data_IF_054324627096
#
_entry.id   IF_054324627096
#
_cell.length_a   1.000
_cell.length_b   1.000
_cell.length_c   1.000
_cell.angle_alpha   90.00
_cell.angle_beta   90.00
_cell.angle_gamma   90.00
#
_symmetry.space_group_name_H-M   'P 1'
#
loop_
_entity.id
_entity.type
_entity.pdbx_description
1 polymer ?
#
# COMPACT_ATOMS: atom_id res chain seq x y z
N UNK A 1 -36.48 -9.52 7.41
CA UNK A 1 -36.64 -9.38 8.27
C UNK A 1 -36.52 -8.01 8.77
N UNK A 2 -37.33 -7.30 9.60
CA UNK A 2 -37.75 -6.23 9.87
C UNK A 2 -36.84 -5.54 11.14
N UNK A 3 -36.07 -4.16 10.46
CA UNK A 3 -35.62 -3.14 11.37
C UNK A 3 -35.83 -3.24 12.83
N UNK A 4 -37.12 -3.47 12.90
CA UNK A 4 -37.55 -2.75 14.22
C UNK A 4 -37.63 -4.40 15.34
N UNK A 5 -37.59 -5.49 14.61
CA UNK A 5 -37.61 -6.64 15.18
C UNK A 5 -36.02 -7.06 16.33
N UNK A 6 -35.08 -6.50 15.25
CA UNK A 6 -33.78 -6.96 15.84
C UNK A 6 -33.44 -5.96 16.62
N UNK A 7 -34.14 -4.39 16.83
CA UNK A 7 -33.64 -4.12 17.95
C UNK A 7 -34.21 -4.19 19.30
N UNK A 8 -34.87 -5.34 19.87
CA UNK A 8 -35.65 -5.71 20.91
C UNK A 8 -34.88 -6.63 21.40
N UNK A 9 -33.73 -7.45 20.84
CA UNK A 9 -33.33 -8.34 21.30
C UNK A 9 -31.52 -8.17 21.85
N UNK A 10 -31.23 -6.92 21.78
CA UNK A 10 -29.71 -6.46 22.00
C UNK A 10 -29.60 -6.04 23.47
N UNK A 11 -31.04 -5.83 23.94
CA UNK A 11 -30.57 -5.22 25.93
C UNK A 11 -30.47 -6.50 26.45
N UNK A 12 -30.93 -7.94 26.45
CA UNK A 12 -30.80 -8.65 26.74
C UNK A 12 -28.90 -9.55 27.43
N UNK A 13 -28.35 -9.32 26.02
CA UNK A 13 -27.47 -10.18 25.81
C UNK A 13 -26.37 -8.92 26.66
N UNK A 14 -26.24 -7.74 27.08
CA UNK A 14 -25.64 -7.05 27.85
C UNK A 14 -25.35 -7.25 29.54
N UNK A 15 -27.09 -8.01 30.33
CA UNK A 15 -26.59 -8.07 30.89
C UNK A 15 -25.90 -9.34 31.90
N UNK A 16 -25.09 -10.84 31.17
CA UNK A 16 -24.86 -11.69 31.47
C UNK A 16 -23.47 -11.32 31.44
N UNK A 17 -22.37 -10.20 31.36
CA UNK A 17 -21.15 -10.30 30.96
C UNK A 17 -20.62 -9.53 32.38
N UNK A 18 -21.57 -9.89 33.42
CA UNK A 18 -20.44 -9.23 34.75
C UNK A 18 -20.17 -10.47 35.65
N UNK A 19 -19.31 -11.38 34.82
CA UNK A 19 -18.57 -12.27 36.12
C UNK A 19 -17.26 -11.11 36.43
N UNK A 20 -17.24 -11.66 37.63
CA UNK A 20 -15.60 -10.85 37.91
C UNK A 20 -14.20 -11.14 37.36
N UNK A 21 -13.68 -10.49 36.51
CA UNK A 21 -12.37 -11.49 36.06
C UNK A 21 -11.46 -11.69 36.53
N UNK A 22 -11.05 -12.90 37.76
CA UNK A 22 -10.44 -12.97 38.67
C UNK A 22 -9.31 -12.95 37.68
N UNK A 23 -8.41 -11.45 38.12
CA UNK A 23 -7.07 -11.29 37.59
C UNK A 23 -5.86 -12.55 38.01
N UNK A 24 -5.47 -13.10 36.70
CA UNK A 24 -4.71 -13.52 36.08
C UNK A 24 -3.22 -13.17 36.68
N UNK A 25 -2.91 -13.50 37.95
CA UNK A 25 -1.62 -13.03 38.24
C UNK A 25 -0.15 -13.66 37.32
N UNK A 26 -0.09 -12.98 36.24
CA UNK A 26 1.25 -13.00 35.57
C UNK A 26 2.42 -13.12 35.95
N UNK A 27 2.47 -13.90 37.52
CA UNK A 27 3.77 -14.35 38.54
C UNK A 27 4.99 -15.39 37.54
N UNK A 28 5.06 -15.23 36.13
CA UNK A 28 6.32 -16.05 35.60
C UNK A 28 7.58 -15.59 35.76
N UNK A 29 8.33 -15.74 37.33
CA UNK A 29 9.23 -15.84 37.44
C UNK A 29 9.95 -17.49 37.17
N UNK A 30 10.09 -17.74 36.68
CA UNK A 30 11.14 -18.84 36.12
C UNK A 30 12.72 -18.98 37.23
N UNK A 31 12.18 -19.69 38.14
CA UNK A 31 13.28 -19.60 39.29
C UNK A 31 13.99 -20.75 38.81
N UNK A 32 15.38 -20.14 38.96
CA UNK A 32 16.71 -21.30 38.75
C UNK A 32 16.40 -22.11 40.29
N UNK A 33 16.17 -23.26 40.17
CA UNK A 33 15.89 -24.23 40.69
C UNK A 33 17.53 -24.88 41.21
N UNK A 34 18.29 -23.83 42.40
CA UNK A 34 19.30 -24.45 43.09
C UNK A 34 19.90 -23.22 44.17
N UNK A 35 19.16 -23.43 45.39
CA UNK A 35 19.60 -22.59 46.64
C UNK A 35 18.84 -22.99 48.02
N UNK A 36 18.83 -23.82 48.58
CA UNK A 36 18.91 -24.16 49.66
C UNK A 36 19.39 -22.71 50.86
N UNK A 37 18.64 -21.38 51.49
CA UNK A 37 18.62 -21.08 52.43
C UNK A 37 17.49 -20.89 53.26
N UNK A 38 17.42 -22.16 54.55
CA UNK A 38 16.54 -22.04 55.50
C UNK A 38 16.53 -20.43 56.36
N UNK A 39 16.30 -19.34 56.20
CA UNK A 39 16.24 -18.26 56.66
C UNK A 39 15.00 -18.15 57.42
N UNK A 40 14.75 -18.05 58.61
CA UNK A 40 13.82 -17.84 59.24
C UNK A 40 13.60 -15.75 59.59
N UNK A 41 13.02 -15.52 58.67
CA UNK A 41 12.52 -13.97 58.32
C UNK A 41 11.18 -14.09 59.45
N UNK A 42 11.92 -13.25 60.81
CA UNK A 42 10.74 -13.03 60.70
C UNK A 42 9.78 -11.72 60.49
N UNK A 43 8.51 -12.14 60.39
CA UNK A 43 7.20 -11.74 59.49
C UNK A 43 6.99 -9.93 60.27
N UNK A 44 8.28 -8.82 59.75
CA UNK A 44 7.47 -7.87 60.10
C UNK A 44 6.26 -7.19 59.77
N UNK A 45 5.95 -7.41 61.44
CA UNK A 45 4.31 -6.85 61.21
C UNK A 45 4.22 -5.39 60.50
N UNK A 46 3.84 -5.40 59.71
CA UNK A 46 3.31 -3.80 59.04
C UNK A 46 2.58 -2.98 59.94
N UNK A 47 2.84 -2.05 60.43
CA UNK A 47 2.13 -1.28 61.35
C UNK A 47 0.54 -0.69 60.51
N UNK A 48 -0.59 -1.08 61.60
CA UNK A 48 -1.57 -0.82 61.22
C UNK A 48 -2.05 0.98 60.33
N UNK A 49 -0.91 1.88 60.43
CA UNK A 49 -0.69 2.79 60.00
C UNK A 49 -0.49 2.54 58.33
N UNK A 50 0.42 2.13 58.14
CA UNK A 50 0.65 1.74 56.48
C UNK A 50 -0.21 0.20 55.91
N UNK A 51 -0.98 0.03 56.47
CA UNK A 51 -1.81 -0.79 56.12
C UNK A 51 -3.27 -0.24 55.92
N UNK A 52 -3.45 0.96 56.48
CA UNK A 52 -4.55 1.87 56.48
C UNK A 52 -4.39 3.23 54.99
N UNK A 53 -3.25 3.35 55.24
CA UNK A 53 -2.60 4.14 53.98
C UNK A 53 -2.46 3.80 52.72
N UNK A 54 -2.39 2.20 52.56
CA UNK A 54 -2.27 1.61 51.25
C UNK A 54 -3.80 1.11 50.77
N UNK A 55 -4.68 0.83 51.70
CA UNK A 55 -6.02 0.66 51.68
C UNK A 55 -6.35 2.13 50.77
N UNK A 56 -6.21 3.40 51.44
CA UNK A 56 -6.78 4.55 51.00
C UNK A 56 -6.22 4.61 49.40
N UNK A 57 -4.71 5.01 49.89
CA UNK A 57 -4.33 4.90 48.55
C UNK A 57 -4.79 4.21 47.02
N UNK A 58 -4.59 3.08 47.17
CA UNK A 58 -6.00 2.20 46.23
C UNK A 58 -7.29 2.33 46.27
N UNK A 59 -8.19 2.79 47.19
CA UNK A 59 -9.41 2.86 46.78
C UNK A 59 -9.37 4.31 46.04
N UNK A 60 -8.10 5.87 46.15
CA UNK A 60 -8.26 6.81 45.15
C UNK A 60 -7.94 6.50 44.18
N UNK A 61 -6.86 5.13 43.91
CA UNK A 61 -6.40 4.67 42.31
C UNK A 61 -7.65 4.39 41.71
N UNK A 62 -8.28 3.26 42.34
CA UNK A 62 -9.72 2.84 41.76
C UNK A 62 -11.18 3.40 41.89
N UNK A 63 -10.93 5.09 42.07
CA UNK A 63 -11.74 5.96 41.57
C UNK A 63 -11.20 6.94 40.47
N UNK A 64 -10.13 7.13 40.54
CA UNK A 64 -9.21 7.83 38.96
C UNK A 64 -9.61 6.69 38.08
N UNK A 65 -9.31 5.51 38.16
CA UNK A 65 -9.26 4.26 36.72
C UNK A 65 -11.11 4.54 36.56
N UNK A 66 -11.75 4.91 37.42
CA UNK A 66 -13.36 4.51 37.32
C UNK A 66 -13.81 5.53 36.42
N UNK A 67 -12.94 6.69 36.86
CA UNK A 67 -13.86 8.02 36.66
C UNK A 67 -12.91 8.01 35.05
N UNK A 68 -12.10 7.92 34.62
CA UNK A 68 -10.79 7.97 33.29
C UNK A 68 -12.09 6.85 32.50
N UNK A 69 -12.57 5.91 32.83
CA UNK A 69 -13.14 4.71 32.19
C UNK A 69 -14.55 5.66 31.66
N UNK A 70 -15.24 6.14 32.34
CA UNK A 70 -16.39 7.22 32.14
C UNK A 70 -16.13 8.21 31.34
N UNK A 71 -15.20 9.10 31.43
CA UNK A 71 -14.58 9.92 30.31
C UNK A 71 -14.09 9.19 29.11
N UNK A 72 -13.72 7.82 28.89
CA UNK A 72 -13.69 7.49 27.61
C UNK A 72 -14.96 7.07 26.97
N UNK A 73 -15.55 6.33 27.97
CA UNK A 73 -16.96 5.94 27.66
C UNK A 73 -17.84 7.07 26.78
N UNK A 74 -17.88 8.51 27.44
CA UNK A 74 -18.56 9.43 27.11
C UNK A 74 -17.22 9.92 25.80
N UNK A 75 -15.95 9.85 25.85
CA UNK A 75 -15.50 10.14 24.30
C UNK A 75 -16.05 9.81 23.36
N UNK A 76 -16.22 8.01 23.46
CA UNK A 76 -16.54 7.18 22.62
C UNK A 76 -17.72 7.48 22.13
N UNK A 77 -19.06 7.97 22.59
CA UNK A 77 -20.06 8.04 22.50
C UNK A 77 -20.52 9.80 21.74
N UNK A 78 -19.19 11.03 22.05
CA UNK A 78 -19.39 11.78 21.19
C UNK A 78 -18.80 11.89 20.16
N UNK A 79 -18.04 10.72 19.79
CA UNK A 79 -17.20 10.43 18.62
C UNK A 79 -18.26 10.00 17.80
N UNK A 80 -18.81 8.89 18.34
CA UNK A 80 -19.80 7.81 17.44
C UNK A 80 -20.89 9.04 16.84
N UNK A 81 -21.33 9.84 17.60
CA UNK A 81 -22.01 10.61 17.27
C UNK A 81 -21.93 11.60 16.03
N UNK A 82 -20.95 12.04 16.11
CA UNK A 82 -20.40 13.37 15.20
C UNK A 82 -19.89 12.17 14.04
N UNK A 83 -19.45 10.42 14.03
CA UNK A 83 -19.49 9.85 12.59
C UNK A 83 -20.92 10.07 12.43
N UNK A 84 -21.76 9.71 12.57
CA UNK A 84 -22.89 9.39 12.26
C UNK A 84 -23.69 10.22 11.50
N UNK A 85 -23.32 11.55 12.59
CA UNK A 85 -23.58 13.06 11.95
C UNK A 85 -23.20 13.39 10.07
N UNK A 86 -22.02 12.67 10.29
CA UNK A 86 -21.18 13.05 8.96
C UNK A 86 -21.25 11.49 7.82
N UNK A 87 -21.70 10.85 8.94
CA UNK A 87 -22.48 9.54 7.22
C UNK A 87 -24.11 9.84 6.95
N UNK A 88 -24.76 10.69 7.30
CA UNK A 88 -26.22 10.92 7.61
C UNK A 88 -26.02 12.34 6.16
N UNK A 89 -24.79 13.26 6.44
CA UNK A 89 -24.96 14.61 5.86
C UNK A 89 -24.09 13.91 4.34
N UNK A 90 -23.28 12.61 3.93
CA UNK A 90 -22.52 12.27 3.03
C UNK A 90 -23.77 11.99 2.47
N UNK A 91 -24.85 10.90 2.76
CA UNK A 91 -25.44 10.23 2.11
C UNK A 91 -26.98 11.46 1.38
N UNK A 92 -26.93 11.99 2.27
CA UNK A 92 -27.83 13.43 1.81
C UNK A 92 -27.01 14.12 0.27
N UNK A 93 -25.83 14.61 0.48
CA UNK A 93 -25.19 14.78 -0.40
C UNK A 93 -25.05 13.67 -1.69
N UNK A 94 -24.85 12.38 -1.78
CA UNK A 94 -25.04 11.39 -2.27
C UNK A 94 -26.41 11.57 -3.44
N UNK A 95 -27.58 11.41 -2.57
CA UNK A 95 -28.98 11.55 -2.87
C UNK A 95 -28.74 12.55 -3.72
N UNK A 96 -28.60 14.02 -3.91
CA UNK A 96 -28.73 14.90 -4.21
C UNK A 96 -28.21 15.22 -6.02
N UNK A 97 -26.67 14.53 -5.80
CA UNK A 97 -25.62 13.95 -6.72
C UNK A 97 -26.88 13.44 -7.80
N UNK A 98 -27.30 12.15 -7.49
CA UNK A 98 -28.23 11.19 -7.96
C UNK A 98 -29.14 12.00 -8.41
N UNK A 99 -29.72 12.98 -8.04
CA UNK A 99 -31.20 13.54 -8.62
C UNK A 99 -30.50 14.23 -9.75
N UNK A 100 -29.72 15.14 -9.76
CA UNK A 100 -28.93 15.99 -10.39
C UNK A 100 -28.89 15.03 -11.71
N UNK A 101 -28.28 13.69 -11.69
CA UNK A 101 -27.89 12.96 -12.76
C UNK A 101 -28.87 12.69 -13.74
N UNK A 102 -30.28 12.02 -12.69
CA UNK A 102 -31.13 11.65 -13.68
C UNK A 102 -31.77 13.08 -14.74
N UNK A 103 -31.44 14.25 -14.08
CA UNK A 103 -32.10 15.53 -14.32
C UNK A 103 -31.09 15.60 -15.85
N UNK A 104 -30.02 15.66 -15.39
CA UNK A 104 -29.02 15.93 -16.70
C UNK A 104 -28.75 14.45 -18.10
N UNK A 105 -29.27 13.53 -17.59
CA UNK A 105 -29.87 12.31 -17.82
C UNK A 105 -30.78 12.43 -19.15
N UNK A 106 -31.89 13.17 -18.42
CA UNK A 106 -33.19 13.61 -18.92
C UNK A 106 -33.22 14.84 -19.99
N UNK A 107 -32.14 15.44 -20.07
CA UNK A 107 -31.80 16.99 -20.57
C UNK A 107 -31.03 16.39 -21.77
N UNK A 108 -30.03 15.06 -21.65
CA UNK A 108 -29.31 14.71 -22.57
C UNK A 108 -30.08 14.02 -23.57
N UNK A 109 -31.09 12.70 -22.85
CA UNK A 109 -32.23 12.41 -23.96
C UNK A 109 -33.00 13.41 -24.84
N UNK A 110 -33.65 14.25 -24.34
CA UNK A 110 -34.25 15.35 -24.83
C UNK A 110 -33.50 15.99 -26.34
N UNK A 111 -32.10 16.69 -26.17
CA UNK A 111 -31.25 17.14 -26.60
C UNK A 111 -31.17 15.94 -28.14
N UNK A 112 -30.84 14.47 -28.03
CA UNK A 112 -30.59 13.60 -28.80
C UNK A 112 -31.68 13.42 -29.59
N UNK A 113 -33.21 13.48 -28.93
CA UNK A 113 -34.74 13.35 -29.90
C UNK A 113 -34.61 14.73 -30.68
N UNK A 114 -34.10 15.91 -30.10
CA UNK A 114 -34.06 17.02 -30.99
C UNK A 114 -33.26 16.75 -32.33
N UNK A 115 -31.86 16.38 -32.04
CA UNK A 115 -30.71 16.12 -32.89
C UNK A 115 -31.39 15.33 -34.21
N UNK A 116 -32.04 13.92 -33.50
CA UNK A 116 -32.65 12.81 -34.46
C UNK A 116 -33.58 13.52 -35.29
N UNK A 117 -34.57 14.59 -35.02
CA UNK A 117 -35.29 15.52 -35.90
C UNK A 117 -34.60 15.66 -36.88
N UNK A 118 -33.49 16.92 -36.15
CA UNK A 118 -32.97 17.96 -37.42
C UNK A 118 -32.10 17.09 -38.47
N UNK A 119 -32.03 15.80 -38.32
CA UNK A 119 -31.25 14.88 -39.24
C UNK A 119 -32.17 14.32 -40.40
N UNK A 120 -33.67 13.99 -39.73
CA UNK A 120 -34.51 13.85 -40.38
C UNK A 120 -35.02 14.93 -41.63
N UNK A 121 -34.84 16.08 -41.09
CA UNK A 121 -35.41 16.98 -41.86
C UNK A 121 -33.67 17.45 -43.07
N UNK A 122 -32.63 16.85 -42.57
CA UNK A 122 -31.81 17.04 -43.75
C UNK A 122 -31.92 16.21 -44.62
N UNK A 123 -32.21 14.91 -44.56
CA UNK A 123 -32.60 14.28 -45.64
C UNK A 123 -33.81 13.96 -46.39
N UNK A 124 -34.81 15.08 -46.23
CA UNK A 124 -35.33 16.28 -47.30
C UNK A 124 -34.32 16.66 -47.95
N UNK A 125 -34.59 16.10 -49.17
CA UNK A 125 -33.49 16.26 -50.17
C UNK A 125 -33.01 17.87 -50.78
N UNK A 126 -32.20 18.48 -49.86
CA UNK A 126 -31.94 20.03 -51.25
C UNK A 126 -30.58 19.62 -51.47
N UNK A 127 -30.50 19.86 -52.44
CA UNK A 127 -28.81 19.40 -53.90
C UNK A 127 -28.51 20.98 -53.60
N UNK A 128 -27.46 20.22 -53.02
CA UNK A 128 -26.11 21.45 -52.91
C UNK A 128 -24.89 21.22 -53.45
N UNK A 129 -24.53 21.31 -54.58
CA UNK A 129 -23.29 20.80 -55.49
C UNK A 129 -22.06 21.05 -54.80
N UNK A 130 -21.21 19.93 -54.42
CA UNK A 130 -19.82 19.78 -54.03
C UNK A 130 -18.99 19.78 -55.44
N UNK A 131 -17.82 20.81 -55.18
CA UNK A 131 -17.01 20.66 -56.32
C UNK A 131 -15.73 19.85 -56.12
N UNK A 132 -15.69 18.99 -57.12
CA UNK A 132 -14.80 17.99 -57.45
C UNK A 132 -12.86 18.03 -57.78
N UNK A 133 -13.11 19.26 -56.86
CA UNK A 133 -11.23 19.16 -57.78
C UNK A 133 -10.27 18.98 -56.26
N UNK A 134 -10.23 18.75 -55.78
CA UNK A 134 -9.87 18.19 -54.54
C UNK A 134 -8.72 16.93 -54.27
N UNK A 135 -8.43 15.70 -55.25
CA UNK A 135 -8.06 14.88 -54.91
C UNK A 135 -7.36 14.44 -55.98
N UNK A 136 -6.67 15.37 -56.93
CA UNK A 136 -5.38 14.82 -57.26
C UNK A 136 -3.93 15.90 -56.64
N UNK A 137 -3.12 15.14 -55.82
CA UNK A 137 -1.53 15.53 -55.66
C UNK A 137 -1.27 14.30 -54.80
N UNK A 138 -0.92 13.38 -54.99
CA UNK A 138 0.36 12.72 -54.24
C UNK A 138 0.89 11.40 -54.96
N UNK A 139 1.32 11.17 -56.22
CA UNK A 139 2.12 10.23 -56.42
C UNK A 139 3.47 10.59 -57.36
N UNK A 140 4.35 10.16 -56.65
CA UNK A 140 5.73 10.48 -56.80
C UNK A 140 6.64 10.05 -55.99
N UNK A 141 7.28 9.18 -55.52
CA UNK A 141 8.58 8.80 -55.16
C UNK A 141 9.25 7.47 -55.86
N UNK A 142 10.21 7.63 -56.27
CA UNK A 142 11.60 6.40 -57.01
C UNK A 142 12.88 5.62 -56.06
N UNK A 143 12.60 4.58 -56.37
CA UNK A 143 13.45 3.57 -55.13
C UNK A 143 14.90 3.72 -56.17
N UNK A 144 15.60 3.64 -55.81
CA UNK A 144 17.22 3.71 -55.35
C UNK A 144 17.52 2.61 -54.51
N UNK A 145 17.92 1.35 -54.86
CA UNK A 145 18.39 0.30 -54.02
C UNK A 145 20.34 0.56 -53.88
N UNK A 146 20.45 0.48 -52.70
CA UNK A 146 22.18 0.87 -52.50
C UNK A 146 22.11 -0.44 -51.66
N UNK A 147 22.89 -1.74 -51.96
CA UNK A 147 23.60 -2.27 -51.14
C UNK A 147 24.69 -2.02 -50.18
N UNK A 148 24.76 -1.39 -48.83
CA UNK A 148 26.12 -1.41 -48.30
C UNK A 148 25.33 -2.05 -47.08
N UNK A 149 25.98 -2.99 -46.44
CA UNK A 149 25.68 -4.11 -45.22
C UNK A 149 26.73 -3.74 -44.44
N UNK A 150 26.81 -2.40 -43.51
CA UNK A 150 27.44 -2.25 -42.45
C UNK A 150 26.49 -2.98 -41.05
N UNK A 151 26.89 -3.27 -40.24
CA UNK A 151 26.21 -4.18 -38.91
C UNK A 151 25.43 -2.74 -38.29
N UNK A 152 24.72 -2.05 -38.93
CA UNK A 152 23.74 -0.97 -38.27
C UNK A 152 23.74 -1.36 -36.57
N UNK A 153 24.64 -0.94 -36.05
CA UNK A 153 24.91 -0.48 -34.73
C UNK A 153 24.10 0.60 -34.12
N UNK A 154 21.78 0.53 -34.23
CA UNK A 154 21.40 1.07 -33.70
C UNK A 154 21.96 1.61 -32.34
N UNK A 155 22.08 2.69 -32.14
CA UNK A 155 22.62 3.32 -31.05
C UNK A 155 21.33 3.39 -30.43
N UNK A 156 20.45 2.71 -29.53
CA UNK A 156 18.91 2.53 -28.71
C UNK A 156 19.65 3.30 -27.62
N UNK A 157 19.57 4.78 -27.75
CA UNK A 157 19.33 5.72 -26.91
C UNK A 157 18.11 5.41 -26.28
N UNK A 158 17.93 4.83 -24.93
CA UNK A 158 16.52 4.45 -24.28
C UNK A 158 16.17 6.18 -23.63
N UNK A 159 15.01 6.65 -24.03
CA UNK A 159 14.66 7.96 -23.62
C UNK A 159 13.58 7.26 -22.35
N UNK A 160 14.10 8.67 -21.73
CA UNK A 160 13.43 9.02 -20.32
C UNK A 160 12.02 9.09 -20.36
N UNK A 161 11.46 8.37 -18.96
CA UNK A 161 10.27 8.52 -19.18
C UNK A 161 9.44 10.11 -18.98
N UNK A 162 10.27 11.27 -18.65
CA UNK A 162 9.97 12.48 -18.95
C UNK A 162 9.68 12.81 -20.57
N UNK A 163 10.65 12.67 -21.33
CA UNK A 163 10.63 12.82 -22.72
C UNK A 163 9.23 11.80 -23.29
N UNK A 164 8.67 10.78 -22.92
CA UNK A 164 8.12 10.18 -23.49
C UNK A 164 6.43 10.32 -22.86
N UNK A 165 6.23 10.43 -22.15
CA UNK A 165 5.14 10.68 -20.86
C UNK A 165 5.06 12.73 -20.38
N UNK A 166 5.56 13.00 -20.86
CA UNK A 166 5.94 15.06 -19.86
C UNK A 166 6.12 14.96 -18.48
N UNK A 167 6.25 15.57 -17.80
CA UNK A 167 6.43 15.69 -16.33
C UNK A 167 4.88 15.07 -15.25
N UNK A 168 5.66 14.21 -14.47
CA UNK A 168 5.02 13.46 -13.34
C UNK A 168 4.13 14.20 -12.46
N UNK A 169 2.77 13.94 -12.48
CA UNK A 169 2.18 14.33 -11.86
C UNK A 169 2.21 14.48 -10.55
N UNK A 170 3.08 15.12 -9.98
CA UNK A 170 3.65 14.66 -7.95
C UNK A 170 2.66 16.28 -7.10
N UNK A 171 2.09 16.95 -7.38
CA UNK A 171 2.00 18.66 -6.73
C UNK A 171 0.92 18.22 -5.99
N UNK A 172 -0.30 17.73 -6.19
CA UNK A 172 -1.58 17.39 -5.00
C UNK A 172 -1.24 16.62 -4.37
N UNK A 173 -0.49 15.28 -4.53
CA UNK A 173 0.19 14.36 -3.52
C UNK A 173 0.95 14.74 -2.44
N UNK A 174 2.46 15.72 -3.18
CA UNK A 174 3.27 16.29 -2.10
C UNK A 174 2.02 17.38 -1.51
N UNK A 175 1.28 18.02 -1.57
CA UNK A 175 -0.01 18.92 -0.94
C UNK A 175 -0.31 18.37 -0.39
N UNK A 176 -0.99 17.21 -0.47
CA UNK A 176 -1.84 16.78 0.51
C UNK A 176 -1.27 15.62 1.59
N UNK A 177 0.30 15.14 1.29
CA UNK A 177 1.19 14.66 2.38
C UNK A 177 1.86 15.72 3.04
N UNK A 178 1.60 17.06 3.30
CA UNK A 178 2.13 18.21 3.85
C UNK A 178 0.79 18.93 4.39
N UNK A 179 -0.18 17.97 4.43
CA UNK A 179 -1.68 18.81 5.34
C UNK A 179 -1.88 17.79 6.74
N UNK A 180 -0.56 16.35 6.56
CA UNK A 180 -0.91 15.40 7.62
C UNK A 180 0.04 15.98 8.63
N UNK A 181 -0.45 15.90 10.25
CA UNK A 181 -0.24 16.78 11.08
C UNK A 181 1.72 16.34 11.58
N UNK A 182 1.94 14.60 11.45
CA UNK A 182 3.39 14.26 11.84
C UNK A 182 3.95 15.03 10.58
N UNK A 183 3.68 15.28 9.48
CA UNK A 183 5.10 15.70 7.96
C UNK A 183 4.33 16.88 7.97
N UNK A 184 4.00 17.75 8.76
CA UNK A 184 3.58 19.23 8.02
C UNK A 184 4.61 20.17 8.56
N UNK A 185 5.69 20.25 9.05
CA UNK A 185 6.98 20.77 9.13
C UNK A 185 7.98 19.84 8.09
N UNK A 186 7.78 18.71 8.34
CA UNK A 186 9.05 17.38 7.13
C UNK A 186 9.38 18.08 6.15
N UNK A 187 10.55 18.23 5.69
CA UNK A 187 11.02 17.62 4.30
C UNK A 187 11.39 16.50 3.79
N UNK A 188 10.63 15.36 4.21
CA UNK A 188 10.64 14.04 3.86
C UNK A 188 9.54 14.19 2.93
N UNK A 189 8.11 14.74 2.72
CA UNK A 189 7.27 14.28 1.62
C UNK A 189 8.40 15.41 0.68
N UNK A 190 8.86 16.69 -0.07
CA UNK A 190 9.59 17.15 -0.68
C UNK A 190 10.36 15.95 -1.41
N UNK A 191 11.53 16.02 0.00
CA UNK A 191 12.70 15.14 -0.49
C UNK A 191 12.54 13.40 -1.67
N UNK A 192 11.36 12.69 -0.92
CA UNK A 192 10.50 11.69 -1.81
C UNK A 192 10.08 11.92 -2.97
N UNK A 193 9.42 12.78 -3.60
CA UNK A 193 8.62 13.35 -4.44
C UNK A 193 9.95 14.16 -5.57
N UNK A 194 11.30 15.21 -5.03
CA UNK A 194 11.87 15.24 -5.90
C UNK A 194 12.48 14.02 -6.41
N UNK A 195 13.34 12.96 -4.94
CA UNK A 195 13.60 11.46 -5.78
C UNK A 195 12.86 10.69 -7.09
N UNK A 196 11.18 10.76 -6.89
CA UNK A 196 10.67 10.36 -7.74
C UNK A 196 10.96 10.84 -8.92
N UNK A 197 10.76 12.21 -9.11
CA UNK A 197 11.16 13.09 -10.48
C UNK A 197 12.37 12.61 -10.66
N UNK A 198 13.41 13.11 -9.89
CA UNK A 198 14.69 12.26 -10.63
C UNK A 198 14.76 11.09 -11.12
N UNK A 199 14.37 10.17 -10.90
CA UNK A 199 13.89 8.67 -11.37
C UNK A 199 13.24 8.75 -12.40
N UNK A 200 11.96 9.72 -12.62
CA UNK A 200 11.63 9.94 -14.16
C UNK A 200 12.46 10.32 -15.46
N UNK A 201 13.66 11.29 -14.56
CA UNK A 201 14.77 11.96 -15.77
C UNK A 201 15.58 11.06 -15.91
N UNK A 202 15.90 10.17 -15.02
CA UNK A 202 17.18 9.21 -14.87
C UNK A 202 17.45 8.72 -16.51
N UNK A 203 18.61 8.57 -16.35
CA UNK A 203 19.20 7.30 -17.33
C UNK A 203 19.47 5.93 -16.99
N UNK A 204 19.10 5.19 -17.63
CA UNK A 204 19.43 3.78 -17.37
C UNK A 204 20.35 2.75 -16.05
N UNK A 205 21.78 4.02 -16.17
CA UNK A 205 22.57 3.96 -15.25
C UNK A 205 22.27 4.25 -13.57
N UNK A 206 21.49 5.42 -13.72
CA UNK A 206 21.37 6.52 -12.26
C UNK A 206 19.84 5.56 -12.11
N UNK A 207 19.16 4.84 -12.50
CA UNK A 207 17.50 4.58 -12.06
C UNK A 207 17.82 3.77 -10.90
N UNK A 208 18.88 2.99 -10.96
CA UNK A 208 18.62 1.71 -9.66
C UNK A 208 19.09 2.54 -8.55
N UNK A 209 19.77 3.73 -8.84
CA UNK A 209 20.25 4.12 -7.44
C UNK A 209 19.48 5.57 -6.94
N UNK A 210 18.67 5.89 -7.62
CA UNK A 210 17.53 6.75 -7.25
C UNK A 210 16.28 6.22 -6.74
N UNK A 211 15.69 4.63 -7.35
CA UNK A 211 15.16 3.98 -7.07
C UNK A 211 15.03 3.36 -5.19
N UNK A 212 16.78 3.03 -5.10
CA UNK A 212 17.41 2.67 -3.82
C UNK A 212 16.91 3.70 -3.04
N UNK A 213 17.06 5.15 -2.87
CA UNK A 213 16.41 6.33 -2.42
C UNK A 213 15.61 6.80 -2.67
N UNK A 214 14.71 6.55 -3.15
CA UNK A 214 13.26 6.34 -3.63
C UNK A 214 12.30 5.32 -1.91
N UNK A 215 12.75 4.70 -2.20
CA UNK A 215 12.42 3.27 -1.09
C UNK A 215 13.04 3.75 0.72
N UNK A 216 14.32 4.33 0.37
CA UNK A 216 14.88 4.75 1.65
C UNK A 216 13.99 6.07 2.36
N UNK A 217 13.87 6.70 1.72
CA UNK A 217 13.02 8.29 1.79
C UNK A 217 11.23 7.83 2.17
N UNK A 218 11.02 7.28 1.20
CA UNK A 218 9.78 6.22 1.80
C UNK A 218 9.76 5.86 2.71
N UNK A 219 10.57 4.89 3.63
CA UNK A 219 10.66 4.32 4.79
C UNK A 219 11.02 5.18 5.80
N UNK A 220 11.91 6.39 5.54
CA UNK A 220 11.82 7.47 6.77
C UNK A 220 10.47 8.37 7.15
N UNK A 221 10.04 8.50 5.50
CA UNK A 221 9.06 9.52 5.63
C UNK A 221 7.37 8.33 6.51
N UNK A 222 7.47 7.26 6.47
CA UNK A 222 6.90 6.58 7.18
C UNK A 222 6.30 6.88 8.39
N UNK A 223 8.05 6.43 9.12
CA UNK A 223 8.44 6.51 10.32
C UNK A 223 8.46 7.11 10.74
N UNK A 224 8.03 8.52 10.71
CA UNK A 224 8.04 9.65 10.83
C UNK A 224 6.64 9.70 10.98
N UNK A 225 5.36 9.09 10.30
CA UNK A 225 4.22 9.37 10.68
C UNK A 225 3.46 9.01 11.96
N UNK A 226 2.71 9.68 12.12
CA UNK A 226 1.74 8.71 13.55
C UNK A 226 0.68 7.68 12.89
N UNK A 227 0.26 6.98 13.62
CA UNK A 227 -0.05 5.29 13.19
C UNK A 227 -1.21 5.77 12.43
N UNK A 228 -2.05 7.02 12.12
CA UNK A 228 -3.41 6.98 11.30
C UNK A 228 -2.43 7.87 10.44
N UNK A 229 -1.89 8.86 10.30
CA UNK A 229 -1.03 9.99 9.25
C UNK A 229 -0.53 8.47 8.36
N UNK A 230 0.00 7.62 8.65
CA UNK A 230 0.63 6.48 8.24
C UNK A 230 -0.24 5.99 6.83
N UNK A 231 -1.16 5.53 7.57
CA UNK A 231 -2.01 4.66 6.75
C UNK A 231 -2.79 5.89 5.43
N UNK A 232 -3.01 7.30 5.57
CA UNK A 232 -2.91 8.25 4.88
C UNK A 232 -2.04 8.46 4.00
N UNK A 233 -0.74 8.81 4.45
CA UNK A 233 0.62 8.75 3.58
C UNK A 233 0.39 7.15 2.39
N UNK A 234 0.12 6.11 3.02
CA UNK A 234 0.16 4.86 1.95
C UNK A 234 -0.98 5.01 0.85
N UNK A 235 -2.01 5.92 1.62
CA UNK A 235 -3.17 6.07 0.58
C UNK A 235 -2.79 6.83 -0.25
N UNK A 236 -1.98 8.16 -0.01
CA UNK A 236 -1.53 9.18 -0.98
C UNK A 236 -0.23 8.61 -1.87
N UNK A 237 0.70 7.76 -1.36
CA UNK A 237 1.44 7.45 -2.58
C UNK A 237 1.02 6.21 -3.64
N UNK A 238 -0.25 5.82 -2.90
CA UNK A 238 -0.60 4.75 -3.78
C UNK A 238 -1.40 5.50 -4.86
N UNK A 239 -2.40 6.13 -4.75
CA UNK A 239 -2.78 7.20 -5.68
C UNK A 239 -2.35 8.15 -6.78
N UNK A 240 -0.97 8.58 -5.83
CA UNK A 240 -0.23 8.80 -6.87
C UNK A 240 1.01 7.87 -7.51
N UNK A 241 0.65 6.63 -7.20
CA UNK A 241 1.73 5.56 -8.31
C UNK A 241 0.26 5.45 -9.77
N UNK A 242 -1.12 5.52 -8.98
CA UNK A 242 -2.08 4.84 -10.07
C UNK A 242 -1.87 6.44 -11.14
N UNK A 243 -1.64 7.05 -10.61
CA UNK A 243 -1.80 8.96 -11.56
C UNK A 243 -0.34 8.54 -12.55
N UNK A 244 0.52 8.25 -12.06
CA UNK A 244 1.74 8.08 -12.64
C UNK A 244 1.95 6.63 -13.28
N UNK A 245 1.56 6.30 -13.56
CA UNK A 245 0.90 4.48 -13.89
C UNK A 245 2.21 4.51 -14.86
N UNK A 246 2.41 5.54 -15.75
CA UNK A 246 3.03 4.80 -16.96
C UNK A 246 4.90 5.21 -16.87
N UNK A 247 5.33 5.82 -15.79
CA UNK A 247 6.13 6.05 -15.30
C UNK A 247 6.69 5.44 -14.44
N UNK A 248 5.96 4.86 -13.47
CA UNK A 248 6.16 3.34 -12.77
C UNK A 248 6.31 1.94 -13.74
N UNK A 249 5.39 1.82 -14.47
CA UNK A 249 6.33 0.65 -15.54
C UNK A 249 7.20 0.64 -16.36
N UNK A 250 7.60 2.28 -16.89
CA UNK A 250 8.79 2.62 -17.56
C UNK A 250 10.03 2.30 -17.05
N UNK A 251 9.85 2.86 -15.38
CA UNK A 251 10.89 2.62 -13.91
C UNK A 251 11.25 1.24 -13.79
N UNK A 252 10.17 0.41 -13.84
CA UNK A 252 10.02 -1.11 -14.13
C UNK A 252 10.94 -2.14 -14.96
N UNK A 253 10.33 -1.73 -15.92
CA UNK A 253 11.13 -2.01 -17.37
C UNK A 253 12.48 -1.87 -17.71
N UNK A 254 13.17 -0.50 -17.12
CA UNK A 254 14.36 -0.12 -17.25
C UNK A 254 15.15 -0.90 -16.02
N UNK A 255 14.66 -0.73 -14.78
CA UNK A 255 15.23 -1.85 -13.18
C UNK A 255 15.33 -3.44 -13.90
N UNK A 256 14.52 -3.64 -15.08
CA UNK A 256 14.41 -5.08 -15.29
C UNK A 256 15.54 -5.47 -16.49
N UNK A 257 16.00 -3.77 -17.67
CA UNK A 257 16.69 -4.41 -18.29
C UNK A 257 17.82 -4.32 -18.00
N UNK A 258 18.39 -3.37 -17.21
CA UNK A 258 19.58 -3.78 -16.18
C UNK A 258 20.13 -4.91 -15.68
N UNK A 259 19.03 -5.72 -14.57
CA UNK A 259 19.73 -6.77 -14.41
C UNK A 259 19.80 -8.12 -14.89
N UNK A 260 19.25 -7.83 -16.75
CA UNK A 260 19.89 -8.82 -17.86
C UNK A 260 21.20 -8.63 -17.83
N UNK A 261 21.83 -6.90 -18.41
CA UNK A 261 22.80 -6.70 -18.92
C UNK A 261 24.02 -7.08 -17.57
N UNK A 262 23.47 -7.06 -16.54
CA UNK A 262 24.31 -7.53 -15.46
C UNK A 262 24.55 -9.12 -15.29
N UNK A 263 23.79 -9.63 -15.56
CA UNK A 263 23.89 -10.61 -15.64
C UNK A 263 24.65 -11.56 -17.04
N UNK A 264 24.82 -10.72 -18.23
CA UNK A 264 25.31 -11.25 -19.42
C UNK A 264 27.22 -10.45 -19.74
N UNK A 265 27.31 -9.57 -18.45
CA UNK A 265 28.42 -8.97 -18.34
C UNK A 265 29.34 -10.24 -17.32
N UNK A 266 28.23 -10.41 -16.50
CA UNK A 266 29.06 -11.63 -15.20
C UNK A 266 29.64 -12.89 -16.08
N UNK A 267 29.29 -13.09 -17.33
CA UNK A 267 29.79 -14.53 -18.18
C UNK A 267 29.27 -15.84 -17.61
N UNK A 268 28.34 -15.96 -16.56
CA UNK A 268 27.66 -17.25 -16.16
C UNK A 268 27.06 -17.70 -17.23
N UNK A 269 27.19 -18.63 -17.82
CA UNK A 269 26.68 -19.42 -18.94
C UNK A 269 25.54 -19.63 -19.07
N UNK A 270 24.65 -19.09 -19.87
CA UNK A 270 23.33 -18.78 -20.13
C UNK A 270 22.48 -20.35 -20.02
N UNK A 271 22.97 -21.65 -20.19
CA UNK A 271 22.57 -22.87 -20.28
C UNK A 271 22.54 -23.64 -18.64
N UNK A 272 23.13 -22.51 -17.65
CA UNK A 272 22.66 -22.49 -16.23
C UNK A 272 21.11 -21.70 -16.07
N UNK A 273 20.33 -21.85 -17.07
CA UNK A 273 19.18 -21.07 -17.32
C UNK A 273 18.51 -21.91 -15.86
N UNK A 274 18.62 -21.28 -14.81
CA UNK A 274 18.70 -21.19 -13.31
C UNK A 274 17.00 -21.72 -13.31
N UNK A 275 16.68 -22.84 -13.49
CA UNK A 275 15.21 -23.24 -13.47
C UNK A 275 14.68 -22.89 -12.11
N UNK A 276 14.01 -21.56 -12.42
CA UNK A 276 12.95 -21.18 -11.27
C UNK A 276 12.45 -21.89 -9.99
N UNK A 277 12.32 -23.24 -10.74
CA UNK A 277 11.37 -24.29 -9.60
C UNK A 277 12.71 -25.38 -9.10
N UNK A 278 13.91 -25.38 -9.40
CA UNK A 278 14.72 -26.36 -8.35
C UNK A 278 15.18 -25.83 -7.25
N UNK A 279 15.67 -25.40 -7.08
CA UNK A 279 16.31 -24.28 -5.57
C UNK A 279 15.49 -24.45 -4.43
N UNK A 280 14.65 -25.00 -4.67
CA UNK A 280 13.50 -24.86 -3.54
C UNK A 280 13.81 -26.43 -2.26
N UNK A 281 14.50 -27.07 -2.45
CA UNK A 281 15.01 -27.91 -1.84
C UNK A 281 16.03 -28.33 -1.09
N UNK A 282 17.54 -27.31 -1.46
CA UNK A 282 18.56 -28.25 -1.25
C UNK A 282 19.03 -27.53 0.45
N UNK A 283 18.57 -26.28 0.76
CA UNK A 283 19.32 -25.80 1.89
C UNK A 283 18.53 -25.75 3.11
N UNK A 284 18.45 -26.87 4.26
CA UNK A 284 17.79 -26.37 5.09
C UNK A 284 18.66 -25.37 6.15
N UNK A 285 18.63 -23.80 5.90
CA UNK A 285 18.99 -23.35 7.02
C UNK A 285 18.38 -23.26 8.38
N UNK A 286 18.74 -23.92 9.39
CA UNK A 286 18.00 -23.97 10.69
C UNK A 286 17.11 -22.92 11.38
N UNK A 287 15.84 -22.63 10.61
CA UNK A 287 14.99 -21.71 11.08
C UNK A 287 15.33 -21.08 12.81
N UNK A 288 15.51 -20.10 12.73
CA UNK A 288 15.17 -19.57 14.17
C UNK A 288 13.79 -19.33 14.59
N UNK A 289 13.42 -19.92 15.36
CA UNK A 289 11.51 -19.92 15.58
C UNK A 289 11.39 -18.71 15.36
N UNK A 290 12.01 -17.08 16.28
CA UNK A 290 11.47 -16.02 15.94
C UNK A 290 10.82 -15.14 14.70
N UNK A 291 11.43 -15.79 13.81
CA UNK A 291 11.32 -15.32 12.52
C UNK A 291 10.09 -15.54 11.76
N UNK A 292 9.89 -17.34 11.99
CA UNK A 292 8.34 -17.84 11.28
C UNK A 292 7.25 -16.92 11.98
N UNK A 293 7.17 -16.41 13.33
CA UNK A 293 6.22 -15.38 13.58
C UNK A 293 5.73 -14.03 12.99
N UNK A 294 6.65 -13.81 12.53
CA UNK A 294 6.82 -12.39 11.63
C UNK A 294 5.78 -12.76 10.00
N UNK A 295 6.82 -14.08 9.56
CA UNK A 295 6.56 -14.13 8.27
C UNK A 295 5.33 -14.36 8.19
N UNK A 296 4.48 -15.30 9.42
CA UNK A 296 3.43 -15.82 9.51
C UNK A 296 2.28 -14.99 9.77
N UNK A 297 2.59 -13.96 10.51
CA UNK A 297 1.98 -12.41 10.32
C UNK A 297 1.70 -11.87 9.00
N UNK A 298 2.71 -11.90 8.33
CA UNK A 298 3.08 -11.03 7.09
C UNK A 298 2.11 -11.93 6.08
N UNK A 299 2.14 -13.31 5.80
CA UNK A 299 1.88 -14.26 4.96
C UNK A 299 -0.34 -13.79 5.26
N UNK A 300 -0.69 -13.86 6.69
CA UNK A 300 -1.74 -13.52 7.41
C UNK A 300 -2.16 -12.22 6.98
N UNK A 301 -1.75 -11.41 6.82
CA UNK A 301 -2.05 -10.43 6.85
C UNK A 301 -1.89 -10.38 5.29
N UNK A 302 -1.45 -10.30 4.24
CA UNK A 302 -1.31 -10.86 2.79
C UNK A 302 -2.69 -11.56 1.95
N UNK A 303 -2.78 -12.58 2.67
CA UNK A 303 -3.34 -13.46 2.28
C UNK A 303 -5.21 -13.07 2.82
N UNK A 304 -5.06 -12.16 3.82
CA UNK A 304 -6.56 -11.20 3.88
C UNK A 304 -6.90 -10.20 2.83
N UNK A 305 -5.93 -10.00 2.14
CA UNK A 305 -6.59 -9.17 0.87
C UNK A 305 -7.11 -10.49 -0.35
N UNK A 306 -8.44 -9.79 -0.45
CA UNK A 306 -9.57 -10.71 -0.85
C UNK A 306 -8.71 -10.89 -2.44
N UNK A 307 -8.41 -10.21 -3.15
CA UNK A 307 -7.78 -10.51 -4.72
C UNK A 307 -6.74 -11.17 -4.39
N UNK A 308 -5.72 -11.11 -3.56
CA UNK A 308 -4.82 -12.14 -3.53
C UNK A 308 -4.93 -13.71 -2.55
N UNK A 309 -6.33 -13.67 -1.95
CA UNK A 309 -6.62 -14.79 -1.13
C UNK A 309 -6.49 -16.15 -2.09
N UNK A 310 -6.28 -16.03 -3.20
CA UNK A 310 -6.13 -17.03 -4.59
C UNK A 310 -4.78 -17.32 -5.31
N UNK A 311 -3.87 -16.76 -4.37
CA UNK A 311 -2.53 -16.63 -4.89
C UNK A 311 -1.51 -17.16 -3.77
N UNK A 312 -1.72 -18.05 -3.34
CA UNK A 312 -0.96 -18.32 -1.74
C UNK A 312 0.40 -18.69 -2.24
N UNK A 313 0.53 -19.10 -3.26
CA UNK A 313 1.93 -20.01 -3.44
C UNK A 313 3.01 -18.50 -4.02
N UNK A 314 2.57 -17.54 -4.42
CA UNK A 314 3.13 -16.56 -5.17
C UNK A 314 3.41 -15.65 -4.07
N UNK A 315 2.67 -15.42 -2.93
CA UNK A 315 2.51 -14.65 -1.70
C UNK A 315 3.53 -15.53 -0.84
N UNK A 316 3.79 -16.53 -0.56
CA UNK A 316 4.88 -17.79 0.18
C UNK A 316 6.31 -17.65 -0.72
N UNK A 317 6.48 -17.68 -2.22
CA UNK A 317 7.52 -16.97 -2.55
C UNK A 317 7.75 -15.58 -2.29
N UNK A 318 7.12 -14.79 -2.36
CA UNK A 318 7.54 -13.82 -2.10
C UNK A 318 7.74 -13.33 -0.33
N UNK A 319 6.97 -14.42 0.83
CA UNK A 319 7.69 -14.02 1.90
C UNK A 319 8.66 -14.53 2.00
N UNK A 320 9.39 -15.58 1.32
CA UNK A 320 10.60 -16.36 1.27
C UNK A 320 11.79 -15.67 0.90
N UNK A 321 11.88 -15.19 0.13
CA UNK A 321 12.43 -14.07 -0.64
C UNK A 321 12.88 -12.79 0.22
N UNK A 322 11.82 -12.22 1.01
CA UNK A 322 12.25 -10.83 2.26
C UNK A 322 13.06 -11.95 3.19
N UNK A 323 12.38 -13.47 3.98
CA UNK A 323 13.41 -13.47 4.33
C UNK A 323 14.34 -14.20 4.16
N UNK A 324 14.99 -14.69 3.26
CA UNK A 324 16.27 -14.58 2.37
C UNK A 324 17.04 -13.91 2.70
N UNK A 325 16.53 -12.38 2.11
CA UNK A 325 17.16 -11.29 1.98
C UNK A 325 17.45 -10.74 3.14
N UNK A 326 16.55 -10.57 4.90
CA UNK A 326 17.06 -10.72 5.90
C UNK A 326 17.80 -11.45 6.70
N UNK A 327 17.95 -12.64 6.25
CA UNK A 327 19.04 -13.59 6.64
C UNK A 327 20.29 -13.46 5.69
N UNK A 328 20.52 -13.32 4.54
CA UNK A 328 21.70 -13.17 3.57
C UNK A 328 22.68 -12.49 4.47
N UNK A 329 24.10 -13.29 4.66
CA UNK A 329 25.46 -12.00 5.39
C UNK A 329 25.97 -12.00 3.88
N UNK A 330 25.63 -12.43 2.82
CA UNK A 330 26.24 -11.98 2.03
C UNK A 330 25.67 -10.77 0.79
N UNK A 331 26.88 -9.89 0.43
CA UNK A 331 25.98 -8.99 -0.31
C UNK A 331 25.08 -9.07 -1.70
N UNK A 332 25.77 -10.08 -2.16
CA UNK A 332 25.39 -9.82 -4.02
C UNK A 332 24.20 -10.84 -3.78
N UNK A 333 23.98 -11.78 -2.75
CA UNK A 333 22.72 -12.13 -2.61
C UNK A 333 21.52 -11.58 -1.96
N UNK A 334 21.68 -10.14 -1.12
CA UNK A 334 20.98 -9.86 -0.55
C UNK A 334 20.70 -9.24 -1.72
N UNK A 335 21.28 -8.42 -2.57
CA UNK A 335 20.59 -7.58 -3.75
C UNK A 335 20.12 -8.22 -4.48
N UNK A 336 20.43 -9.59 -4.69
CA UNK A 336 19.50 -10.51 -5.73
C UNK A 336 18.07 -10.55 -5.10
N UNK A 337 18.37 -11.10 -3.92
CA UNK A 337 17.13 -11.52 -3.02
C UNK A 337 16.05 -10.23 -3.02
N UNK A 338 16.32 -8.41 -2.66
CA UNK A 338 16.04 -7.46 -2.84
C UNK A 338 15.38 -7.60 -4.13
N UNK A 339 15.73 -7.82 -5.55
CA UNK A 339 15.48 -7.09 -6.29
C UNK A 339 14.19 -8.58 -7.12
N UNK A 340 14.59 -9.32 -6.34
CA UNK A 340 13.51 -10.97 -6.47
C UNK A 340 12.39 -10.39 -5.74
N UNK A 341 12.23 -10.13 -4.76
CA UNK A 341 11.26 -9.70 -3.64
C UNK A 341 10.72 -8.35 -4.69
N UNK A 342 11.08 -7.71 -4.91
CA UNK A 342 10.76 -6.14 -5.66
C UNK A 342 9.70 -6.52 -6.94
N UNK A 343 9.85 -7.74 -7.16
CA UNK A 343 9.80 -7.95 -8.65
C UNK A 343 7.83 -8.80 -8.80
N UNK A 344 8.44 -9.75 -7.49
CA UNK A 344 7.00 -10.65 -7.19
C UNK A 344 6.04 -9.80 -5.90
N UNK A 345 6.71 -8.49 -5.38
CA UNK A 345 5.73 -7.47 -5.17
C UNK A 345 4.83 -7.07 -5.85
N UNK A 346 6.03 -6.11 -7.17
CA UNK A 346 5.05 -5.90 -8.33
C UNK A 346 3.79 -6.74 -9.05
N UNK A 347 4.25 -8.10 -9.13
CA UNK A 347 3.29 -9.29 -9.59
C UNK A 347 2.21 -9.16 -8.58
N UNK A 348 2.06 -9.40 -7.26
CA UNK A 348 0.80 -9.51 -6.40
C UNK A 348 0.35 -7.86 -6.42
N UNK A 349 0.92 -6.76 -6.85
CA UNK A 349 0.21 -5.66 -6.89
C UNK A 349 -0.63 -5.52 -8.44
N UNK A 350 -0.16 -6.02 -9.39
CA UNK A 350 -0.63 -6.21 -10.05
C UNK A 350 -2.18 -7.25 -10.49
N UNK A 351 -1.89 -8.25 -9.61
CA UNK A 351 -3.16 -8.96 -9.13
C UNK A 351 -4.45 -8.44 -8.05
N UNK A 352 -4.58 -7.44 -7.67
CA UNK A 352 -4.94 -6.55 -6.91
C UNK A 352 -6.32 -5.96 -7.69
N UNK A 353 -7.26 -5.86 -7.49
CA UNK A 353 -8.46 -6.05 -8.78
C UNK A 353 -9.26 -4.74 -7.83
N UNK A 354 -8.68 -3.70 -7.10
CA UNK A 354 -8.92 -2.92 -6.48
C UNK A 354 -8.06 -2.12 -5.86
N UNK A 355 -8.80 -0.67 -5.86
CA UNK A 355 -7.28 0.06 -4.94
C UNK A 355 -7.75 0.03 -3.65
N UNK A 356 -8.62 -0.17 -3.38
CA UNK A 356 -8.59 -0.59 -1.59
C UNK A 356 -7.88 -1.94 -1.50
N UNK A 357 -7.93 -2.87 -2.26
CA UNK A 357 -6.81 -4.27 -1.83
C UNK A 357 -5.70 -4.09 -2.14
N UNK A 358 -5.30 -2.78 -3.39
CA UNK A 358 -3.54 -2.43 -2.93
C UNK A 358 -3.20 -1.49 -1.76
N UNK A 359 -3.90 -0.76 -1.49
CA UNK A 359 -4.09 -0.17 0.51
C UNK A 359 -3.52 -1.19 1.07
N UNK A 360 -4.27 -1.80 1.05
CA UNK A 360 -4.51 -3.20 2.10
C UNK A 360 -2.93 -3.78 2.32
N UNK A 361 -2.81 -4.04 0.50
CA UNK A 361 -1.71 -5.07 0.49
C UNK A 361 -0.12 -3.99 0.99
N UNK A 362 -0.44 -3.20 0.58
CA UNK A 362 0.63 -2.34 1.34
C UNK A 362 0.94 -2.02 2.56
N UNK A 363 -0.16 -1.79 3.40
CA UNK A 363 -0.51 -1.53 4.69
C UNK A 363 -0.07 -3.00 5.37
N UNK A 364 -0.06 -4.12 4.57
CA UNK A 364 0.66 -5.14 4.99
C UNK A 364 2.05 -5.88 4.88
N UNK A 365 2.64 -5.18 4.00
CA UNK A 365 3.93 -4.78 3.35
C UNK A 365 4.35 -4.13 4.84
N UNK A 366 3.94 -2.81 5.04
CA UNK A 366 4.20 -2.14 6.30
C UNK A 366 4.49 -2.60 7.65
N UNK A 367 3.50 -3.50 7.79
CA UNK A 367 3.17 -4.09 9.46
C UNK A 367 4.41 -5.26 9.33
N UNK A 368 4.87 -6.16 8.07
CA UNK A 368 5.71 -6.60 8.16
C UNK A 368 7.34 -6.11 8.27
N UNK A 369 7.27 -4.78 8.13
CA UNK A 369 8.39 -4.34 8.27
C UNK A 369 9.19 -4.35 6.81
N UNK A 370 8.75 -4.87 5.51
CA UNK A 370 9.45 -4.88 4.91
C UNK A 370 10.57 -4.36 4.08
N UNK A 371 10.34 -3.26 4.09
CA UNK A 371 11.54 -2.16 4.13
C UNK A 371 12.43 -1.40 4.73
#
# INVERSE_FOLDING_TARGET
MDKTELAAELPALITERKTPLKARSTSSKLRDENGRANGNRKAKRHSTSKLMRNREAQRAFRQREATRILDLEESVTTLQTKFDAQITNLNARIAAISESKETINFKFRCNMKILGNLMQISSASVSVPVCQECIRANDSSSYHKSEQNSPLTVDIRIQSSTSIYGAPHIAEALSAMLKLPSLADSDLPRSHYEIFKKTTEADIKTIQHCYLQLIKTRRSLLDACSVLDRLAAIEIIEINKARNKNHMDHMYQLLKTLKIEERQQLGTDEDAAFDLQQTEHAHGYPEKAHNHSLQKLLVDAIVRVSSLAAHSDLVNSFCNEISRYRHSKDIQERHFCFFRFMELQRQLNNLCNSEDDRIKFMLALEIGKVF
#
